data_IF_239108508144
#
_entry.id   IF_239108508144
#
_cell.length_a   1.000
_cell.length_b   1.000
_cell.length_c   1.000
_cell.angle_alpha   90.00
_cell.angle_beta   90.00
_cell.angle_gamma   90.00
#
_symmetry.space_group_name_H-M   'P 1'
#
loop_
_entity.id
_entity.type
_entity.pdbx_description
1 polymer ?
#
# COMPACT_ATOMS: atom_id res chain seq x y z
N UNK A 1 -5.18 16.27 18.87
CA UNK A 1 -4.97 15.75 20.36
C UNK A 1 -5.01 14.25 19.82
N UNK A 2 -3.88 13.07 19.47
CA UNK A 2 -4.28 12.05 19.45
C UNK A 2 -3.39 11.16 20.63
N UNK A 3 -4.39 10.49 21.80
CA UNK A 3 -3.32 10.18 22.56
C UNK A 3 -3.31 8.70 22.38
N UNK A 4 -2.23 8.21 21.80
CA UNK A 4 -2.07 6.59 21.52
C UNK A 4 -1.97 6.34 22.87
N UNK A 5 -2.70 5.06 23.49
CA UNK A 5 -2.74 5.14 24.83
C UNK A 5 -1.64 3.98 24.37
N UNK A 6 -0.41 4.23 25.73
CA UNK A 6 0.39 3.39 26.06
C UNK A 6 -0.08 1.85 26.28
N UNK A 7 -0.05 1.50 25.31
CA UNK A 7 -0.60 -0.01 25.22
C UNK A 7 0.40 -1.34 25.26
N UNK A 8 0.71 -1.84 26.29
CA UNK A 8 1.99 -2.87 26.84
C UNK A 8 1.83 -3.86 25.59
N UNK A 9 2.76 -4.66 25.12
CA UNK A 9 2.60 -5.51 24.39
C UNK A 9 2.33 -6.74 25.03
N UNK A 10 2.50 -7.04 26.80
CA UNK A 10 1.87 -7.62 27.49
C UNK A 10 0.71 -7.91 27.53
N UNK A 11 -0.31 -6.57 27.24
CA UNK A 11 -1.45 -6.58 27.34
C UNK A 11 -2.65 -7.21 25.80
N UNK A 12 -2.06 -7.18 24.86
CA UNK A 12 -2.16 -7.07 23.11
C UNK A 12 -1.69 -9.07 23.60
N UNK A 13 -0.72 -9.26 24.42
CA UNK A 13 -0.49 -10.72 24.34
C UNK A 13 -2.12 -11.70 25.17
N UNK A 14 -2.62 -10.44 26.27
CA UNK A 14 -3.31 -11.67 26.57
C UNK A 14 -4.83 -11.61 26.08
N UNK A 15 -5.00 -10.94 24.95
CA UNK A 15 -6.11 -11.05 23.90
C UNK A 15 -6.46 -12.44 23.34
N UNK A 16 -7.39 -12.34 23.00
CA UNK A 16 -7.80 -13.35 22.00
C UNK A 16 -6.89 -13.26 21.13
N UNK A 17 -6.64 -14.88 20.05
CA UNK A 17 -6.14 -14.28 18.64
C UNK A 17 -6.82 -14.04 17.84
N UNK A 18 -8.30 -14.13 17.74
CA UNK A 18 -9.28 -13.06 17.16
C UNK A 18 -9.35 -11.38 17.53
N UNK A 19 -9.50 -11.01 18.40
CA UNK A 19 -8.97 -9.77 18.80
C UNK A 19 -7.73 -9.28 18.20
N UNK A 20 -6.37 -10.03 18.66
CA UNK A 20 -5.28 -9.41 18.01
C UNK A 20 -5.15 -9.20 16.32
N UNK A 21 -5.93 -10.33 15.94
CA UNK A 21 -6.09 -10.20 14.18
C UNK A 21 -6.77 -9.26 14.08
N UNK A 22 -8.10 -8.70 14.52
CA UNK A 22 -9.02 -7.28 14.37
C UNK A 22 -7.26 -6.04 14.27
N UNK A 23 -6.89 -6.27 15.52
CA UNK A 23 -6.24 -5.11 15.91
C UNK A 23 -4.67 -4.64 14.73
N UNK A 24 -4.36 -5.70 14.51
CA UNK A 24 -3.45 -5.97 13.26
C UNK A 24 -3.85 -5.49 11.96
N UNK A 25 -5.29 -5.69 12.09
CA UNK A 25 -6.04 -5.64 10.32
C UNK A 25 -6.53 -4.08 10.70
N UNK A 26 -6.49 -3.37 11.85
CA UNK A 26 -7.26 -1.78 12.62
C UNK A 26 -5.96 -1.09 12.10
N UNK A 27 -4.77 -1.55 12.67
CA UNK A 27 -3.32 -0.84 12.37
C UNK A 27 -2.94 -0.63 11.27
N UNK A 28 -2.70 -1.54 10.03
CA UNK A 28 -3.00 -1.87 8.74
C UNK A 28 -3.73 -0.88 8.20
N UNK A 29 -4.95 -0.72 8.42
CA UNK A 29 -5.72 -0.11 7.62
C UNK A 29 -5.01 1.41 8.15
N UNK A 30 -4.96 2.07 9.09
CA UNK A 30 -4.40 3.00 9.68
C UNK A 30 -2.97 3.33 9.02
N UNK A 31 -2.25 2.61 9.07
CA UNK A 31 -0.90 3.05 8.21
C UNK A 31 -0.84 3.27 6.31
N UNK A 32 -2.07 2.54 5.81
CA UNK A 32 -2.51 2.31 4.72
C UNK A 32 -3.04 3.90 4.83
N UNK A 33 -4.55 4.31 5.56
CA UNK A 33 -4.90 5.66 5.32
C UNK A 33 -4.03 7.12 5.72
N UNK A 34 -2.22 6.79 6.24
CA UNK A 34 -1.55 7.75 6.40
C UNK A 34 -0.27 7.73 5.61
N UNK A 35 -0.58 7.44 4.38
CA UNK A 35 0.91 6.82 3.60
C UNK A 35 1.61 8.19 3.66
N UNK A 36 2.83 7.38 4.13
CA UNK A 36 3.69 8.55 3.90
C UNK A 36 4.15 8.55 2.34
N UNK A 37 4.11 10.06 2.07
CA UNK A 37 3.93 10.73 0.36
C UNK A 37 5.50 9.64 0.54
N UNK A 38 6.50 8.75 -0.43
CA UNK A 38 6.69 8.17 -1.32
C UNK A 38 7.34 9.57 -2.31
N UNK A 39 8.01 10.97 -1.73
CA UNK A 39 8.31 11.64 -2.56
C UNK A 39 8.82 10.95 -4.13
N UNK A 40 7.68 10.71 -5.45
CA UNK A 40 8.37 10.97 -6.46
C UNK A 40 9.20 11.90 -6.94
N UNK A 41 10.00 11.71 -8.05
CA UNK A 41 11.17 12.43 -8.37
C UNK A 41 10.38 13.09 -9.25
N UNK A 42 11.11 13.83 -10.12
CA UNK A 42 10.16 14.85 -11.06
C UNK A 42 9.90 13.93 -12.66
N UNK A 43 11.14 12.91 -12.61
CA UNK A 43 10.90 11.68 -13.65
C UNK A 43 9.89 11.48 -13.60
N UNK A 44 9.98 10.50 -12.31
CA UNK A 44 8.77 9.89 -12.35
C UNK A 44 7.72 10.06 -12.19
N UNK A 45 7.02 11.27 -11.77
CA UNK A 45 5.91 11.83 -11.55
C UNK A 45 5.61 12.08 -13.59
N UNK A 46 6.95 12.72 -14.51
CA UNK A 46 6.60 12.66 -15.51
C UNK A 46 6.23 11.45 -16.51
N UNK A 47 6.97 10.51 -16.13
CA UNK A 47 6.39 9.04 -16.52
C UNK A 47 5.22 8.59 -16.38
N UNK A 48 4.85 8.47 -15.09
CA UNK A 48 3.23 8.45 -14.97
C UNK A 48 2.05 8.86 -15.48
N UNK A 49 2.47 10.47 -16.15
CA UNK A 49 1.66 11.32 -16.54
C UNK A 49 1.80 10.81 -17.84
N UNK A 50 2.98 10.39 -18.35
CA UNK A 50 3.12 10.05 -20.09
C UNK A 50 1.85 8.68 -20.05
N UNK A 51 2.23 7.66 -19.23
CA UNK A 51 1.58 6.78 -19.77
C UNK A 51 0.04 6.72 -19.21
N UNK A 52 -0.66 7.62 -18.20
CA UNK A 52 -2.11 7.51 -18.17
C UNK A 52 -2.59 8.43 -19.16
N UNK A 53 -1.76 9.20 -20.01
CA UNK A 53 -2.41 10.19 -21.47
C UNK A 53 -2.42 8.96 -22.14
N UNK A 54 -1.55 7.93 -22.11
CA UNK A 54 -1.11 7.06 -23.62
C UNK A 54 -2.46 5.72 -23.33
N UNK A 55 -2.79 5.75 -21.94
CA UNK A 55 -3.98 4.64 -21.47
C UNK A 55 -4.96 5.17 -21.88
N UNK A 56 -5.28 6.50 -21.74
CA UNK A 56 -6.76 7.67 -21.67
C UNK A 56 -6.89 7.51 -23.71
N UNK A 57 -5.13 7.71 -24.05
CA UNK A 57 -5.68 7.49 -25.88
C UNK A 57 -6.36 6.36 -26.40
N UNK A 58 -5.79 5.13 -25.68
CA UNK A 58 -5.11 3.90 -25.84
C UNK A 58 -5.97 2.63 -24.83
N UNK A 59 -6.94 2.36 -24.85
CA UNK A 59 -7.08 1.66 -23.09
C UNK A 59 -6.69 -0.32 -23.38
N UNK A 60 -6.44 -0.18 -24.14
CA UNK A 60 -5.89 -1.89 -24.80
C UNK A 60 -4.04 -1.40 -24.57
N UNK A 61 -3.58 -0.69 -24.38
CA UNK A 61 -2.10 -0.81 -24.15
C UNK A 61 -1.89 -1.09 -22.87
N UNK A 62 -2.74 -1.50 -21.84
CA UNK A 62 -2.46 -1.75 -20.39
C UNK A 62 -1.88 -3.44 -21.03
N UNK A 63 -1.91 -3.99 -19.42
CA UNK A 63 -1.25 -5.36 -19.07
C UNK A 63 -2.25 -5.94 -17.52
N UNK A 64 -3.24 -6.87 -18.23
CA UNK A 64 -2.97 -7.55 -16.79
C UNK A 64 -2.35 -7.69 -15.85
N UNK A 65 -2.47 -6.89 -14.19
CA UNK A 65 -1.73 -7.00 -13.49
C UNK A 65 -1.49 -8.27 -12.94
N UNK A 66 -2.01 -9.38 -13.40
CA UNK A 66 -1.01 -10.50 -12.67
C UNK A 66 0.12 -10.65 -13.69
N UNK A 67 0.21 -10.53 -15.21
CA UNK A 67 0.93 -10.40 -16.03
C UNK A 67 2.21 -9.70 -15.69
N UNK A 68 1.85 -8.52 -14.97
CA UNK A 68 3.06 -7.51 -14.62
C UNK A 68 3.45 -8.16 -13.43
N UNK A 69 3.10 -8.44 -12.52
CA UNK A 69 3.65 -9.37 -10.89
C UNK A 69 4.52 -10.20 -11.82
N UNK A 70 3.58 -11.25 -12.14
CA UNK A 70 5.11 -12.70 -13.15
C UNK A 70 6.00 -11.84 -13.86
N UNK A 71 6.18 -10.79 -14.70
CA UNK A 71 7.45 -10.16 -15.11
C UNK A 71 7.95 -9.73 -13.74
N UNK A 72 7.81 -8.97 -13.17
CA UNK A 72 8.63 -8.38 -12.23
C UNK A 72 9.30 -9.38 -11.41
N UNK A 73 8.57 -10.33 -10.74
CA UNK A 73 9.19 -11.60 -10.28
C UNK A 73 10.44 -12.39 -11.02
N UNK A 74 10.28 -12.25 -12.10
CA UNK A 74 11.08 -13.09 -13.20
C UNK A 74 12.61 -11.85 -13.22
N UNK A 75 12.53 -10.49 -13.02
CA UNK A 75 13.82 -9.31 -13.28
C UNK A 75 13.97 -9.14 -12.10
N UNK A 76 13.66 -9.58 -10.99
CA UNK A 76 14.60 -9.67 -9.44
C UNK A 76 15.15 -11.04 -9.31
#
# INVERSE_FOLDING_TARGET
>A
MYSIMSTQLSDILQMSVAERIQLVEDIWDSIAAVPEAIPLTDEERQELDRRLEMYAQNPDEGIPWDELKERVRKSA
#
